data_IF_589252400396
#
_entry.id   IF_589252400396
#
_cell.length_a   1.000
_cell.length_b   1.000
_cell.length_c   1.000
_cell.angle_alpha   90.00
_cell.angle_beta   90.00
_cell.angle_gamma   90.00
#
_symmetry.space_group_name_H-M   'P 1'
#
loop_
_entity.id
_entity.type
_entity.pdbx_description
1 polymer ?
#
# COMPACT_ATOMS: atom_id res chain seq x y z
N UNK A 1 -10.52 -2.41 27.92
CA UNK A 1 -9.51 -1.91 26.64
C UNK A 1 -8.93 -3.30 26.33
N UNK A 2 -9.09 -3.38 24.53
CA UNK A 2 -8.14 -4.27 24.42
C UNK A 2 -6.20 -4.51 24.02
N UNK A 3 -6.42 -5.35 24.18
CA UNK A 3 -4.98 -5.84 24.82
C UNK A 3 -3.82 -5.62 23.43
N UNK A 4 -2.99 -4.94 23.83
CA UNK A 4 -1.81 -5.07 22.82
C UNK A 4 -1.07 -5.87 23.06
N UNK A 5 -0.77 -7.38 22.52
CA UNK A 5 0.33 -7.83 22.92
C UNK A 5 1.51 -7.98 21.95
N UNK A 6 2.86 -7.84 22.07
CA UNK A 6 4.00 -8.33 21.48
C UNK A 6 3.41 -9.80 20.07
N UNK A 7 4.15 -9.36 18.63
CA UNK A 7 3.42 -10.37 17.70
C UNK A 7 5.07 -10.53 17.55
N UNK A 8 5.41 -11.86 17.26
CA UNK A 8 6.56 -12.66 16.63
C UNK A 8 6.27 -13.10 15.07
N UNK A 9 6.44 -12.78 14.09
CA UNK A 9 6.31 -13.64 13.16
C UNK A 9 7.37 -14.67 12.81
N UNK A 10 6.45 -15.84 12.66
CA UNK A 10 7.42 -17.60 12.57
C UNK A 10 6.63 -17.93 11.79
N UNK A 11 6.91 -18.56 10.40
CA UNK A 11 6.58 -19.29 9.53
C UNK A 11 7.35 -20.86 9.60
N UNK A 12 6.49 -21.83 10.09
CA UNK A 12 6.89 -23.25 10.12
C UNK A 12 7.92 -24.01 9.16
N UNK A 13 9.08 -24.03 9.46
CA UNK A 13 9.87 -24.91 8.01
C UNK A 13 8.97 -25.75 6.98
N UNK A 14 8.26 -26.81 7.66
CA UNK A 14 7.50 -27.80 6.71
C UNK A 14 6.71 -26.45 5.49
N UNK A 15 6.24 -25.64 5.77
CA UNK A 15 5.39 -24.75 5.10
C UNK A 15 6.17 -23.83 4.05
N UNK A 16 7.52 -23.24 4.62
CA UNK A 16 8.55 -22.86 3.52
C UNK A 16 8.98 -24.15 1.91
N UNK A 17 9.44 -25.42 2.98
CA UNK A 17 9.57 -26.21 2.33
C UNK A 17 8.63 -27.13 1.34
N UNK A 18 7.68 -26.71 1.65
CA UNK A 18 6.34 -27.26 0.93
C UNK A 18 6.36 -26.09 -0.48
N UNK A 19 6.16 -24.77 0.26
CA UNK A 19 6.41 -23.66 -0.90
C UNK A 19 7.66 -23.62 -1.95
N UNK A 20 8.57 -24.13 -1.58
CA UNK A 20 9.84 -24.44 -2.31
C UNK A 20 9.24 -26.02 -3.15
N UNK A 21 9.23 -26.75 -2.85
CA UNK A 21 8.88 -27.77 -3.47
C UNK A 21 7.87 -27.86 -4.73
N UNK A 22 6.43 -27.26 -4.36
CA UNK A 22 5.97 -26.45 -5.60
C UNK A 22 6.10 -25.50 -6.48
N UNK A 23 7.17 -24.88 -6.24
CA UNK A 23 7.72 -23.83 -7.22
C UNK A 23 8.55 -24.74 -8.19
N UNK A 24 9.60 -25.74 -7.40
CA UNK A 24 10.22 -26.46 -8.11
C UNK A 24 9.61 -27.36 -9.25
N UNK A 25 8.25 -27.83 -8.73
CA UNK A 25 7.41 -28.22 -9.69
C UNK A 25 6.38 -27.86 -10.52
N UNK A 26 6.61 -26.90 -10.99
CA UNK A 26 5.20 -26.22 -11.65
C UNK A 26 5.97 -26.48 -13.10
N UNK A 27 4.44 -26.60 -13.51
CA UNK A 27 4.43 -27.20 -15.06
C UNK A 27 4.45 -25.45 -15.70
N UNK A 28 5.94 -25.71 -16.33
CA UNK A 28 5.64 -24.87 -17.41
C UNK A 28 4.92 -25.07 -18.63
N UNK A 29 4.32 -23.69 -19.36
CA UNK A 29 3.51 -23.29 -20.20
C UNK A 29 4.01 -22.70 -21.49
N UNK A 30 4.06 -22.30 -22.39
CA UNK A 30 4.35 -21.94 -23.78
C UNK A 30 3.94 -20.16 -23.27
N UNK A 31 4.43 -19.62 -23.93
CA UNK A 31 4.28 -18.16 -24.39
C UNK A 31 4.64 -17.89 -25.79
N UNK A 32 4.11 -16.77 -26.15
CA UNK A 32 4.32 -16.24 -27.74
C UNK A 32 5.56 -15.63 -27.76
N UNK A 33 5.88 -16.56 -28.98
CA UNK A 33 7.53 -16.09 -28.95
C UNK A 33 8.17 -14.62 -29.58
N UNK A 34 6.75 -13.74 -30.26
CA UNK A 34 7.12 -12.05 -29.73
C UNK A 34 6.87 -11.42 -28.49
N UNK A 35 6.41 -12.34 -27.29
CA UNK A 35 6.30 -11.71 -26.24
C UNK A 35 6.95 -11.35 -24.98
N UNK A 36 7.27 -10.19 -24.70
CA UNK A 36 7.78 -9.78 -24.04
C UNK A 36 6.85 -10.08 -22.39
N UNK A 37 6.79 -8.93 -21.79
CA UNK A 37 5.60 -8.50 -20.78
C UNK A 37 4.04 -8.06 -21.82
N UNK A 38 4.09 -7.86 -22.38
CA UNK A 38 2.96 -7.16 -23.23
C UNK A 38 1.40 -8.14 -23.64
N UNK A 39 2.04 -9.64 -23.21
CA UNK A 39 0.98 -11.02 -22.40
C UNK A 39 0.80 -11.24 -21.23
N UNK A 40 1.30 -10.42 -20.16
CA UNK A 40 1.46 -10.36 -18.84
C UNK A 40 3.21 -10.90 -18.25
N UNK A 41 3.05 -11.15 -17.08
CA UNK A 41 4.70 -11.53 -16.70
C UNK A 41 5.78 -12.34 -17.93
N UNK A 42 6.97 -12.12 -17.90
CA UNK A 42 7.26 -12.63 -19.04
C UNK A 42 7.89 -13.84 -18.14
N UNK A 43 7.78 -14.96 -19.19
CA UNK A 43 8.19 -16.41 -19.43
C UNK A 43 9.41 -17.02 -18.69
N UNK A 44 10.45 -15.78 -19.25
CA UNK A 44 11.67 -16.18 -19.03
C UNK A 44 12.12 -15.88 -17.87
N UNK A 45 11.45 -14.36 -17.37
CA UNK A 45 11.82 -13.86 -16.18
C UNK A 45 11.33 -14.55 -15.02
N UNK A 46 10.28 -15.25 -15.28
CA UNK A 46 9.76 -16.14 -14.50
C UNK A 46 10.35 -17.77 -14.15
N UNK A 47 10.67 -18.14 -14.83
CA UNK A 47 12.00 -19.27 -14.75
C UNK A 47 12.84 -18.53 -14.26
N UNK A 48 13.67 -18.10 -14.36
CA UNK A 48 14.91 -17.40 -13.42
C UNK A 48 14.64 -16.64 -11.95
N UNK A 49 13.09 -16.30 -12.17
CA UNK A 49 12.79 -16.03 -10.75
C UNK A 49 12.52 -16.94 -9.40
N UNK A 50 11.70 -17.76 -10.41
CA UNK A 50 11.34 -19.30 -9.42
C UNK A 50 13.01 -20.48 -9.22
N UNK A 51 14.01 -19.70 -10.44
CA UNK A 51 15.04 -20.21 -9.52
C UNK A 51 15.92 -19.88 -8.84
N UNK A 52 15.71 -18.70 -8.86
CA UNK A 52 15.97 -17.94 -7.56
C UNK A 52 15.24 -18.34 -6.06
N UNK A 53 14.39 -18.05 -6.34
CA UNK A 53 13.64 -18.77 -5.18
C UNK A 53 13.64 -20.25 -4.28
N UNK A 54 13.75 -20.68 -5.25
CA UNK A 54 14.26 -22.31 -4.56
C UNK A 54 15.80 -22.35 -4.26
N UNK A 55 16.64 -22.00 -4.79
CA UNK A 55 17.69 -21.85 -4.80
C UNK A 55 18.82 -20.91 -4.04
N UNK A 56 18.15 -19.25 -4.15
CA UNK A 56 19.06 -18.29 -3.51
C UNK A 56 18.65 -17.71 -2.24
N UNK A 57 16.91 -17.42 -2.63
CA UNK A 57 15.80 -16.44 -1.90
C UNK A 57 15.69 -17.33 0.17
N UNK A 58 16.16 -16.77 0.54
CA UNK A 58 16.53 -17.41 2.40
C UNK A 58 15.19 -16.28 2.72
N UNK A 59 13.61 -17.16 3.19
CA UNK A 59 12.74 -16.48 4.35
C UNK A 59 13.24 -16.15 5.60
N UNK A 60 13.64 -16.80 5.85
CA UNK A 60 14.39 -16.72 7.80
C UNK A 60 15.10 -15.62 7.83
N UNK A 61 15.85 -15.22 6.93
CA UNK A 61 16.55 -13.97 6.35
C UNK A 61 15.54 -12.70 6.77
N UNK A 62 14.34 -12.85 5.50
CA UNK A 62 13.97 -11.62 5.68
C UNK A 62 12.25 -11.69 6.93
N UNK A 63 12.03 -12.79 7.94
CA UNK A 63 11.46 -13.24 8.68
C UNK A 63 12.32 -12.64 10.06
N UNK A 64 13.49 -12.87 9.97
CA UNK A 64 14.30 -12.01 11.24
C UNK A 64 14.63 -10.08 10.68
N UNK A 65 14.64 -9.86 9.73
CA UNK A 65 14.60 -8.61 9.19
C UNK A 65 12.55 -7.53 9.38
N UNK A 66 11.71 -8.11 9.15
CA UNK A 66 10.37 -8.26 9.43
C UNK A 66 10.67 -7.80 11.20
N UNK A 67 11.01 -9.19 11.59
CA UNK A 67 10.88 -9.25 13.55
C UNK A 67 11.92 -8.00 13.90
N UNK A 68 12.94 -7.54 13.44
CA UNK A 68 13.68 -5.98 14.10
C UNK A 68 12.95 -5.08 14.33
N UNK A 69 11.99 -4.92 13.92
CA UNK A 69 10.82 -4.00 14.02
C UNK A 69 9.92 -4.19 15.07
N UNK A 70 9.17 -3.01 16.06
CA UNK A 70 8.34 -3.86 17.32
C UNK A 70 6.69 -3.87 16.35
N UNK A 71 6.64 -5.22 16.51
CA UNK A 71 5.57 -5.81 15.89
C UNK A 71 4.68 -5.98 16.95
N UNK A 72 3.36 -5.53 16.62
CA UNK A 72 1.72 -6.20 17.76
C UNK A 72 1.02 -6.73 16.94
N UNK A 73 0.42 -7.23 18.22
CA UNK A 73 -1.43 -7.63 17.58
C UNK A 73 -2.43 -7.08 18.49
N UNK A 74 -3.48 -6.73 18.09
CA UNK A 74 -4.56 -6.06 18.75
C UNK A 74 -5.90 -6.31 18.01
N UNK A 75 -6.96 -6.43 19.01
CA UNK A 75 -8.57 -6.65 17.96
C UNK A 75 -9.26 -4.91 18.15
N UNK A 76 -9.80 -5.22 16.85
CA UNK A 76 -10.68 -4.05 16.24
C UNK A 76 -11.97 -4.40 15.98
N UNK A 77 -13.12 -4.10 16.66
CA UNK A 77 -14.14 -4.58 15.60
C UNK A 77 -14.46 -6.18 15.68
N UNK A 78 -13.48 -6.90 17.03
CA UNK A 78 -13.71 -8.62 16.60
C UNK A 78 -12.55 -9.00 15.07
N UNK A 79 -11.93 -8.26 14.69
CA UNK A 79 -10.94 -8.47 13.95
C UNK A 79 -9.55 -8.00 14.56
N UNK A 80 -8.29 -9.00 14.44
CA UNK A 80 -6.70 -8.92 14.68
C UNK A 80 -6.47 -7.97 13.94
N UNK A 81 -5.63 -7.44 14.44
CA UNK A 81 -4.95 -6.44 13.56
C UNK A 81 -3.20 -6.57 14.20
N UNK A 82 -2.63 -6.74 12.48
CA UNK A 82 -1.37 -6.79 13.18
C UNK A 82 -0.69 -5.26 12.84
N UNK A 83 0.11 -4.72 13.74
CA UNK A 83 0.70 -3.67 12.79
C UNK A 83 2.32 -4.03 13.66
N UNK A 84 3.43 -2.92 12.79
CA UNK A 84 4.37 -2.48 13.05
C UNK A 84 4.30 -0.93 14.23
N UNK A 85 4.87 -0.75 15.03
CA UNK A 85 4.86 0.51 15.81
C UNK A 85 5.83 1.23 15.92
N UNK A 86 6.62 1.41 15.21
CA UNK A 86 8.08 2.13 15.75
C UNK A 86 7.86 4.08 16.39
N UNK A 87 8.81 3.83 17.32
CA UNK A 87 8.11 5.00 18.48
C UNK A 87 9.30 6.01 17.70
N UNK A 88 8.87 7.48 17.48
CA UNK A 88 9.89 8.13 16.94
C UNK A 88 11.01 8.71 17.94
N UNK A 89 12.09 9.14 17.53
CA UNK A 89 13.02 9.79 18.11
C UNK A 89 12.44 11.37 18.77
N UNK A 90 13.27 11.81 19.56
CA UNK A 90 12.80 13.27 20.64
C UNK A 90 11.51 13.46 21.27
N UNK A 91 11.26 14.20 21.64
CA UNK A 91 10.35 14.84 22.78
C UNK A 91 8.94 14.84 22.43
N UNK A 92 8.83 15.02 21.12
CA UNK A 92 7.90 14.96 20.69
C UNK A 92 7.20 14.35 18.99
N UNK A 93 7.54 12.98 18.65
CA UNK A 93 7.30 12.89 17.23
C UNK A 93 6.13 12.44 16.89
N UNK A 94 5.41 13.17 15.89
CA UNK A 94 4.12 13.08 15.43
C UNK A 94 3.54 11.87 14.80
N UNK A 95 2.77 11.51 15.67
CA UNK A 95 1.98 10.26 15.25
C UNK A 95 1.60 10.21 13.50
N UNK A 96 2.30 9.05 13.09
CA UNK A 96 1.95 8.74 11.40
C UNK A 96 1.33 7.38 11.08
N UNK A 97 0.05 7.13 10.72
CA UNK A 97 -0.36 5.72 10.02
C UNK A 97 0.03 5.82 8.43
N UNK A 98 0.73 4.50 8.03
CA UNK A 98 0.57 4.45 6.97
C UNK A 98 0.51 3.26 5.95
N UNK A 99 -0.41 3.50 5.49
CA UNK A 99 -1.24 2.01 5.02
C UNK A 99 -0.51 1.79 3.63
N UNK A 100 -0.08 0.62 3.43
CA UNK A 100 0.10 -0.26 2.09
C UNK A 100 -1.34 -0.40 1.55
N UNK A 101 -1.29 -0.65 0.31
CA UNK A 101 -2.17 -1.24 -0.89
C UNK A 101 -2.13 -2.84 -1.09
N UNK A 102 -2.76 -3.18 -2.41
CA UNK A 102 -2.83 -4.07 -3.68
C UNK A 102 -1.84 -3.76 -4.36
N UNK A 103 -0.93 -4.91 -5.05
CA UNK A 103 -0.42 -6.37 -4.00
C UNK A 103 0.58 -6.30 -3.13
N UNK A 104 0.70 -5.22 -2.36
CA UNK A 104 1.54 -4.68 -1.91
C UNK A 104 1.44 -5.35 -0.10
N UNK A 105 2.08 -4.94 0.68
CA UNK A 105 2.02 -5.32 2.06
C UNK A 105 2.93 -4.88 2.82
N UNK A 106 3.18 -5.00 4.10
CA UNK A 106 4.05 -4.08 5.14
C UNK A 106 5.67 -4.41 4.73
N UNK A 107 5.77 -4.67 3.76
CA UNK A 107 7.23 -4.85 3.22
C UNK A 107 7.59 -3.70 1.99
N UNK A 108 6.73 -2.91 1.84
CA UNK A 108 7.01 -1.66 1.20
C UNK A 108 7.82 -0.88 2.17
N UNK A 109 7.34 -0.43 3.48
CA UNK A 109 7.98 0.12 4.54
C UNK A 109 8.73 -0.37 5.14
N UNK A 110 9.54 -1.53 4.75
CA UNK A 110 10.64 -1.74 5.88
C UNK A 110 11.90 -1.32 5.98
N UNK A 111 12.21 -0.96 4.63
CA UNK A 111 13.03 0.69 4.32
C UNK A 111 13.06 1.91 4.67
N UNK A 112 11.86 2.01 4.93
CA UNK A 112 11.20 3.35 5.26
C UNK A 112 10.81 3.82 6.56
N UNK A 113 10.33 3.19 7.54
CA UNK A 113 10.37 3.35 9.22
C UNK A 113 11.37 3.89 9.53
N UNK A 114 12.12 3.31 9.51
CA UNK A 114 13.58 3.73 10.28
C UNK A 114 13.95 5.35 9.99
N UNK A 115 13.85 5.61 9.06
CA UNK A 115 14.35 6.52 8.25
C UNK A 115 13.09 8.27 8.72
N UNK A 116 12.07 7.81 9.14
CA UNK A 116 10.74 8.02 9.58
C UNK A 116 10.99 8.22 11.09
N UNK A 117 11.15 7.07 11.60
CA UNK A 117 11.55 7.10 13.32
C UNK A 117 12.58 8.04 13.49
N UNK A 118 13.69 7.79 12.56
CA UNK A 118 14.83 7.70 13.73
C UNK A 118 15.81 8.92 12.75
N UNK A 119 14.96 9.93 12.28
CA UNK A 119 15.98 10.69 11.24
C UNK A 119 17.35 10.78 11.08
N UNK A 120 17.98 11.41 12.57
CA UNK A 120 19.32 11.62 13.07
C UNK A 120 20.18 10.84 12.44
N UNK A 121 19.89 9.04 12.91
CA UNK A 121 20.77 7.70 12.35
C UNK A 121 21.01 8.23 10.93
N UNK A 122 20.16 9.09 10.08
CA UNK A 122 20.25 8.83 8.42
C UNK A 122 20.46 10.56 8.25
N UNK A 123 21.23 11.18 9.24
CA UNK A 123 21.63 12.59 8.75
C UNK A 123 20.67 13.68 8.68
N UNK A 124 19.70 14.01 9.09
CA UNK A 124 18.16 14.04 9.00
C UNK A 124 18.21 15.07 10.81
N UNK A 125 17.12 15.68 11.11
CA UNK A 125 17.15 16.25 12.43
C UNK A 125 15.69 15.45 13.52
N UNK A 126 16.22 15.03 14.23
CA UNK A 126 15.08 14.28 15.15
C UNK A 126 13.99 14.97 15.21
N UNK A 127 13.79 16.73 15.51
CA UNK A 127 12.40 17.10 15.04
C UNK A 127 11.70 16.69 13.75
N UNK A 128 11.84 15.67 12.82
CA UNK A 128 11.27 15.00 11.86
C UNK A 128 10.94 14.08 12.33
N UNK A 129 11.18 13.13 13.29
CA UNK A 129 10.85 11.96 14.05
C UNK A 129 9.28 11.73 13.87
N UNK A 130 9.07 11.09 13.22
CA UNK A 130 7.89 10.66 13.66
C UNK A 130 6.87 9.30 14.59
N UNK A 131 6.63 9.26 14.94
CA UNK A 131 5.76 7.87 15.75
C UNK A 131 5.32 6.75 14.75
N UNK A 132 5.83 6.21 14.06
CA UNK A 132 5.12 5.43 13.27
C UNK A 132 4.46 4.62 13.31
N UNK A 133 3.24 4.28 12.65
CA UNK A 133 1.80 3.11 12.37
C UNK A 133 2.24 2.52 11.09
N UNK A 134 2.64 0.62 11.14
CA UNK A 134 2.19 0.44 9.43
C UNK A 134 1.41 -0.62 10.17
N UNK A 135 0.10 -0.80 10.09
CA UNK A 135 -0.85 -2.12 9.61
C UNK A 135 -0.71 -2.79 9.20
N UNK A 136 -0.67 -4.12 8.72
CA UNK A 136 -1.65 -5.12 7.75
C UNK A 136 -2.94 -4.67 7.49
N UNK A 137 -3.42 -4.62 6.24
CA UNK A 137 -4.75 -4.34 5.87
C UNK A 137 -5.73 -5.35 6.49
N UNK A 138 -6.87 -5.10 7.02
CA UNK A 138 -8.21 -6.47 7.58
C UNK A 138 -7.66 -7.63 6.24
N UNK A 139 -7.86 -8.23 6.72
CA UNK A 139 -7.47 -9.40 5.38
C UNK A 139 -5.91 -9.74 4.82
N UNK A 140 -5.16 -9.01 5.07
CA UNK A 140 -4.15 -8.82 4.17
C UNK A 140 -2.57 -9.12 5.34
N UNK A 141 -1.60 -10.01 4.74
CA UNK A 141 -0.70 -10.59 5.35
C UNK A 141 -1.02 -11.38 6.68
N UNK A 142 -0.50 -10.64 7.92
CA UNK A 142 -0.66 -10.93 9.40
C UNK A 142 -1.72 -10.50 10.20
N UNK A 143 -2.60 -9.61 9.62
CA UNK A 143 -3.79 -9.12 10.04
C UNK A 143 -4.95 -10.65 9.89
N UNK A 144 -6.06 -10.44 10.95
CA UNK A 144 -7.19 -11.26 10.17
C UNK A 144 -8.00 -11.16 9.15
N UNK A 145 -8.85 -11.88 9.19
CA UNK A 145 -10.15 -12.15 7.82
C UNK A 145 -11.16 -11.70 8.28
N UNK A 146 -11.43 -10.33 7.69
CA UNK A 146 -12.99 -9.65 7.92
C UNK A 146 -14.05 -11.06 7.65
N UNK A 147 -15.09 -10.83 8.07
CA UNK A 147 -16.70 -11.74 8.02
C UNK A 147 -17.12 -11.93 6.41
N UNK A 148 -16.61 -10.57 5.68
CA UNK A 148 -17.36 -10.47 4.50
C UNK A 148 -16.00 -9.28 3.81
N UNK A 149 -16.13 -9.32 2.82
CA UNK A 149 -15.15 -7.96 2.09
C UNK A 149 -15.60 -6.56 2.77
N UNK A 150 -14.71 -6.02 3.19
CA UNK A 150 -14.33 -4.62 3.56
C UNK A 150 -13.60 -3.64 2.63
N UNK A 151 -14.39 -2.50 2.22
CA UNK A 151 -14.09 -1.28 2.04
C UNK A 151 -12.91 -0.32 2.49
N UNK A 152 -12.18 0.61 1.63
CA UNK A 152 -11.14 1.31 2.37
C UNK A 152 -11.76 1.72 3.62
N UNK A 153 -13.28 2.58 3.37
CA UNK A 153 -13.99 3.23 4.66
C UNK A 153 -13.84 2.44 5.81
N UNK A 154 -14.75 1.41 5.33
CA UNK A 154 -14.78 0.56 6.64
C UNK A 154 -13.27 0.02 7.33
N UNK A 155 -12.39 -0.24 6.59
CA UNK A 155 -11.05 -0.26 6.69
C UNK A 155 -10.35 1.03 7.58
N UNK A 156 -10.59 2.29 7.01
CA UNK A 156 -10.35 3.59 7.61
C UNK A 156 -10.91 3.71 9.43
N UNK A 157 -12.26 2.97 9.35
CA UNK A 157 -12.83 2.89 10.37
C UNK A 157 -11.98 2.10 11.58
N UNK A 158 -11.42 0.87 11.20
CA UNK A 158 -11.07 0.11 12.01
C UNK A 158 -9.53 0.67 12.45
N UNK A 159 -8.67 1.72 11.23
CA UNK A 159 -7.35 2.32 11.66
C UNK A 159 -7.96 3.70 12.26
N UNK A 160 -8.61 4.29 12.38
CA UNK A 160 -9.06 5.48 12.88
C UNK A 160 -9.12 4.97 14.83
N UNK A 161 -9.96 3.92 14.96
CA UNK A 161 -10.19 3.23 16.39
C UNK A 161 -8.65 2.72 16.94
N UNK A 162 -7.81 2.06 15.71
CA UNK A 162 -6.21 1.63 16.55
C UNK A 162 -5.48 2.54 17.00
N UNK A 163 -5.83 4.17 15.84
CA UNK A 163 -4.69 5.04 16.52
C UNK A 163 -5.41 5.56 17.65
N UNK A 164 -6.73 6.19 18.12
CA UNK A 164 -7.51 6.73 18.75
C UNK A 164 -7.79 5.94 20.29
N UNK A 165 -8.37 4.85 20.27
CA UNK A 165 -8.88 3.94 20.95
C UNK A 165 -7.48 3.04 21.76
N UNK A 166 -6.76 2.42 20.85
CA UNK A 166 -5.73 1.66 21.14
C UNK A 166 -4.79 2.38 21.47
N UNK A 167 -4.01 2.88 20.72
CA UNK A 167 -3.06 3.50 20.94
C UNK A 167 -2.79 4.93 21.41
N UNK A 168 -4.17 5.57 21.69
CA UNK A 168 -4.46 6.49 22.58
C UNK A 168 -3.87 7.70 22.01
N UNK A 169 -3.48 8.04 20.83
CA UNK A 169 -3.16 9.51 19.80
C UNK A 169 -4.57 10.18 20.03
N UNK A 170 -4.48 11.16 19.70
CA UNK A 170 -5.47 12.38 20.35
C UNK A 170 -5.44 12.51 18.62
N UNK A 171 -4.22 12.95 18.18
CA UNK A 171 -4.55 13.62 16.69
C UNK A 171 -3.08 12.85 16.23
N UNK A 172 -3.02 12.73 14.63
CA UNK A 172 -2.17 11.41 13.87
C UNK A 172 -2.72 12.25 12.54
N UNK A 173 -1.63 12.30 11.29
CA UNK A 173 -1.34 12.47 9.94
C UNK A 173 -1.38 10.97 9.66
N UNK A 174 -2.45 10.77 8.45
CA UNK A 174 -2.50 9.69 7.65
C UNK A 174 -1.24 9.93 6.11
N UNK A 175 -0.70 8.52 6.15
CA UNK A 175 -0.04 8.67 4.74
C UNK A 175 -0.97 7.23 3.92
N UNK A 176 -0.43 7.48 2.56
CA UNK A 176 -0.66 6.22 1.92
C UNK A 176 -0.87 6.33 0.35
N UNK A 177 -0.41 5.30 -0.47
CA UNK A 177 -0.39 5.18 -2.10
C UNK A 177 -1.76 3.81 -1.74
N UNK A 178 -2.19 3.58 -3.13
CA UNK A 178 -2.76 2.54 -3.73
C UNK A 178 -4.07 2.41 -3.08
N UNK A 179 -4.55 1.64 -2.07
CA UNK A 179 -5.77 1.54 -1.04
C UNK A 179 -5.35 1.88 0.02
N UNK A 180 -4.20 2.30 0.09
CA UNK A 180 -3.51 3.11 1.69
C UNK A 180 -4.21 4.49 1.60
N UNK A 181 -3.92 5.00 0.00
CA UNK A 181 -4.54 6.36 -0.37
C UNK A 181 -5.88 7.07 -0.26
N UNK A 182 -6.83 5.50 -0.85
CA UNK A 182 -8.57 5.64 -0.59
C UNK A 182 -8.63 5.95 1.05
N UNK A 183 -7.98 4.74 2.04
CA UNK A 183 -7.70 4.43 3.76
C UNK A 183 -7.71 6.14 4.26
N UNK A 184 -6.64 6.66 3.43
CA UNK A 184 -5.98 7.90 4.07
C UNK A 184 -7.43 9.26 4.19
N UNK A 185 -7.81 9.26 3.13
CA UNK A 185 -8.64 10.14 2.42
C UNK A 185 -9.78 9.60 2.99
N UNK A 186 -10.54 8.65 3.52
CA UNK A 186 -11.19 8.56 4.36
C UNK A 186 -11.15 8.80 5.57
N UNK A 187 -9.98 8.67 6.20
CA UNK A 187 -9.84 8.68 7.90
C UNK A 187 -9.98 10.25 7.60
N UNK A 188 -9.24 11.35 6.55
CA UNK A 188 -9.68 12.82 6.55
C UNK A 188 -10.95 12.98 6.46
N UNK A 189 -11.64 12.30 5.70
CA UNK A 189 -13.03 12.79 5.52
C UNK A 189 -13.86 13.03 6.36
N UNK A 190 -13.94 11.01 7.38
CA UNK A 190 -15.08 10.74 8.47
C UNK A 190 -14.40 11.05 9.57
N UNK A 191 -12.90 11.23 9.74
CA UNK A 191 -12.36 11.40 11.17
C UNK A 191 -11.80 12.83 11.37
N UNK A 192 -12.03 13.79 11.06
CA UNK A 192 -11.29 15.12 11.02
C UNK A 192 -10.66 15.57 12.46
N UNK A 193 -11.43 15.52 13.47
CA UNK A 193 -11.41 15.43 14.73
C UNK A 193 -9.91 14.86 15.34
N UNK A 194 -9.82 13.62 14.54
CA UNK A 194 -8.09 13.19 14.93
C UNK A 194 -7.03 12.87 13.72
N UNK A 195 -7.75 12.74 12.62
CA UNK A 195 -7.09 12.90 11.71
C UNK A 195 -6.51 14.00 10.93
N UNK A 196 -5.70 14.94 11.35
CA UNK A 196 -5.44 16.29 11.24
C UNK A 196 -5.03 16.68 10.12
N UNK A 197 -4.56 15.76 9.29
CA UNK A 197 -3.93 15.81 8.22
C UNK A 197 -3.62 14.41 7.35
N UNK A 198 -3.66 14.69 5.74
CA UNK A 198 -3.45 13.41 5.27
C UNK A 198 -2.15 13.57 3.67
N UNK A 199 -1.65 12.85 3.60
CA UNK A 199 -0.41 12.55 2.78
C UNK A 199 -0.95 11.73 2.00
N UNK A 200 -0.96 11.77 0.41
CA UNK A 200 -1.39 10.83 -0.72
C UNK A 200 -0.40 10.62 -1.69
N UNK A 201 0.08 9.77 -2.47
CA UNK A 201 0.68 9.70 -3.60
C UNK A 201 0.11 9.14 -4.89
N UNK A 202 -1.32 9.25 -4.37
CA UNK A 202 -2.22 8.54 -5.76
C UNK A 202 -3.40 9.01 -5.56
N UNK A 203 -4.62 9.50 -6.25
CA UNK A 203 -5.76 9.86 -6.45
C UNK A 203 -6.50 8.86 -6.32
N UNK A 204 -7.01 7.85 -5.36
CA UNK A 204 -8.14 6.77 -5.85
C UNK A 204 -9.85 7.32 -5.52
N UNK A 205 -10.26 8.46 -5.68
CA UNK A 205 -11.24 9.14 -5.23
C UNK A 205 -11.52 9.74 -6.36
N UNK A 206 -13.26 10.45 -6.83
CA UNK A 206 -13.74 11.10 -7.47
C UNK A 206 -14.58 11.83 -7.19
N UNK A 207 -14.69 12.94 -7.86
CA UNK A 207 -16.07 13.71 -7.72
C UNK A 207 -16.99 13.67 -7.97
N UNK A 208 -18.35 13.65 -7.64
CA UNK A 208 -19.65 13.46 -7.97
C UNK A 208 -20.01 13.91 -9.23
N UNK A 209 -19.59 14.97 -9.98
CA UNK A 209 -20.10 15.78 -10.85
C UNK A 209 -18.52 15.37 -12.11
N UNK A 210 -18.12 14.67 -11.99
CA UNK A 210 -16.99 14.80 -12.83
C UNK A 210 -15.84 15.72 -13.14
N UNK A 211 -15.17 15.11 -14.66
CA UNK A 211 -14.34 16.33 -14.74
C UNK A 211 -14.92 17.43 -15.36
N UNK A 212 -14.80 18.57 -15.51
CA UNK A 212 -15.08 19.54 -15.70
C UNK A 212 -14.15 20.84 -16.83
N UNK A 213 -14.54 21.26 -17.53
CA UNK A 213 -13.71 22.03 -18.80
C UNK A 213 -12.51 21.33 -19.38
N UNK A 214 -11.99 21.61 -20.72
CA UNK A 214 -11.37 20.99 -21.50
C UNK A 214 -9.78 20.25 -20.52
N UNK A 215 -9.49 20.69 -20.38
CA UNK A 215 -8.12 19.83 -19.45
C UNK A 215 -8.66 18.85 -18.96
N UNK A 216 -9.33 18.59 -17.66
CA UNK A 216 -9.99 17.34 -17.42
C UNK A 216 -10.52 16.53 -18.01
N UNK A 217 -11.57 17.15 -19.13
CA UNK A 217 -11.97 16.00 -20.15
C UNK A 217 -10.83 15.33 -20.78
N UNK A 218 -9.73 16.30 -20.87
CA UNK A 218 -9.04 15.48 -22.23
C UNK A 218 -8.39 14.24 -21.04
N UNK A 219 -7.51 14.89 -20.05
CA UNK A 219 -7.10 14.29 -18.53
C UNK A 219 -7.97 13.00 -18.27
N UNK A 220 -9.14 12.72 -18.41
CA UNK A 220 -10.57 11.50 -18.15
C UNK A 220 -10.13 10.82 -19.37
N UNK A 221 -10.26 11.22 -20.49
CA UNK A 221 -10.22 10.34 -21.78
C UNK A 221 -9.23 9.75 -21.86
N UNK A 222 -7.95 10.17 -22.07
CA UNK A 222 -6.52 9.45 -21.73
C UNK A 222 -6.87 8.05 -20.58
N UNK A 223 -6.68 8.96 -19.23
CA UNK A 223 -7.17 7.80 -18.44
C UNK A 223 -7.96 6.70 -18.58
N UNK A 224 -9.18 6.74 -19.05
CA UNK A 224 -10.32 5.63 -19.34
C UNK A 224 -9.38 4.49 -20.84
N UNK A 225 -8.54 5.44 -21.40
CA UNK A 225 -8.27 4.75 -22.69
C UNK A 225 -6.97 3.90 -21.80
N UNK A 226 -6.23 4.17 -21.32
CA UNK A 226 -4.88 3.34 -20.33
C UNK A 226 -4.98 2.13 -19.55
N UNK A 227 -6.37 2.59 -18.90
CA UNK A 227 -7.46 1.52 -18.31
C UNK A 227 -8.12 0.55 -18.58
N UNK A 228 -8.46 -0.08 -20.37
CA UNK A 228 -8.10 -0.39 -20.85
C UNK A 228 -7.49 -1.77 -21.09
N UNK A 229 -6.19 -1.41 -20.67
CA UNK A 229 -5.76 -2.62 -20.67
C UNK A 229 -5.05 -3.11 -19.62
N UNK A 230 -4.86 -1.92 -18.66
CA UNK A 230 -4.61 -2.18 -17.12
C UNK A 230 -6.17 -2.99 -16.05
N UNK A 231 -6.98 -2.67 -16.64
CA UNK A 231 -8.38 -3.29 -15.79
C UNK A 231 -8.52 -4.48 -15.72
N UNK A 232 -7.97 -5.39 -15.96
CA UNK A 232 -8.81 -6.94 -16.23
C UNK A 232 -8.45 -7.64 -14.81
N UNK A 233 -7.18 -7.35 -13.67
CA UNK A 233 -7.40 -7.64 -12.76
C UNK A 233 -8.24 -7.34 -11.58
N UNK A 234 -8.27 -6.14 -11.59
CA UNK A 234 -9.45 -4.86 -11.11
C UNK A 234 -10.73 -5.37 -11.28
N UNK A 235 -11.58 -5.93 -12.46
CA UNK A 235 -12.54 -6.08 -12.29
C UNK A 235 -12.83 -7.54 -12.12
N UNK A 236 -11.91 -8.75 -12.09
CA UNK A 236 -11.57 -9.60 -11.52
C UNK A 236 -12.44 -9.75 -10.21
N UNK A 237 -11.58 -9.37 -9.49
CA UNK A 237 -11.59 -8.62 -7.69
C UNK A 237 -12.30 -8.37 -7.79
N UNK A 238 -13.10 -7.24 -8.23
CA UNK A 238 -14.03 -6.97 -7.72
C UNK A 238 -15.42 -7.28 -7.93
N UNK A 239 -15.52 -8.42 -8.70
CA UNK A 239 -17.07 -8.64 -9.41
C UNK A 239 -16.72 -10.56 -8.83
N UNK A 240 -15.79 -11.45 -9.23
CA UNK A 240 -15.54 -12.60 -9.14
C UNK A 240 -14.51 -12.93 -7.95
N UNK A 241 -13.93 -12.27 -6.97
CA UNK A 241 -12.35 -12.76 -6.55
C UNK A 241 -12.28 -14.09 -6.31
N UNK A 242 -13.16 -14.88 -5.32
CA UNK A 242 -13.48 -15.84 -4.89
C UNK A 242 -13.00 -17.07 -5.81
N UNK A 243 -13.21 -16.82 -7.57
CA UNK A 243 -13.25 -18.07 -8.71
C UNK A 243 -11.44 -18.27 -8.87
N UNK A 244 -10.95 -16.76 -8.74
CA UNK A 244 -9.57 -16.40 -9.22
C UNK A 244 -8.99 -17.10 -7.86
N UNK A 245 -9.14 -17.12 -6.41
CA UNK A 245 -8.63 -17.55 -5.70
C UNK A 245 -8.38 -18.95 -5.65
N UNK A 246 -9.47 -19.77 -6.02
CA UNK A 246 -8.83 -21.42 -6.18
C UNK A 246 -7.78 -21.44 -6.75
N UNK A 247 -7.12 -20.91 -7.67
CA UNK A 247 -6.06 -21.19 -8.79
C UNK A 247 -5.01 -20.53 -7.62
N UNK A 248 -5.27 -19.26 -7.14
CA UNK A 248 -4.31 -18.76 -6.02
C UNK A 248 -3.97 -19.62 -4.89
N UNK A 249 -4.77 -19.81 -4.55
CA UNK A 249 -4.21 -20.29 -3.18
C UNK A 249 -3.65 -22.15 -3.23
N UNK A 250 -3.74 -22.48 -4.66
CA UNK A 250 -3.20 -23.51 -4.81
C UNK A 250 -1.38 -23.31 -4.99
N UNK A 251 -1.32 -22.33 -6.40
CA UNK A 251 0.11 -22.05 -6.89
C UNK A 251 0.65 -20.57 -6.60
N UNK A 252 1.58 -21.12 -5.85
CA UNK A 252 3.27 -20.25 -5.53
C UNK A 252 3.49 -19.38 -6.45
N UNK A 253 3.48 -19.77 -7.46
CA UNK A 253 3.98 -19.53 -8.92
C UNK A 253 2.87 -18.74 -9.47
N UNK A 254 1.50 -19.31 -9.36
CA UNK A 254 0.51 -18.29 -9.85
C UNK A 254 0.88 -16.56 -8.75
N UNK A 255 0.59 -16.78 -7.87
CA UNK A 255 0.63 -15.29 -7.14
C UNK A 255 1.40 -14.78 -7.42
N UNK A 256 2.84 -15.67 -7.54
CA UNK A 256 4.06 -14.58 -8.02
C UNK A 256 3.94 -13.99 -9.30
N UNK A 257 3.14 -14.31 -10.60
CA UNK A 257 2.90 -13.98 -11.61
C UNK A 257 2.07 -13.04 -11.47
N UNK A 258 1.03 -13.10 -10.87
CA UNK A 258 0.18 -12.35 -10.38
C UNK A 258 0.30 -11.08 -10.25
N UNK A 259 1.72 -10.84 -8.57
CA UNK A 259 1.91 -9.45 -8.85
C UNK A 259 2.93 -9.35 -9.35
N UNK A 260 3.55 -10.08 -9.69
CA UNK A 260 5.15 -9.16 -10.74
C UNK A 260 4.63 -8.69 -11.80
N UNK A 261 3.68 -8.78 -12.41
CA UNK A 261 3.17 -8.21 -13.40
C UNK A 261 2.77 -6.67 -13.07
N UNK A 262 2.53 -6.50 -11.73
CA UNK A 262 1.84 -5.59 -11.28
C UNK A 262 2.71 -4.41 -10.63
N UNK A 263 4.16 -5.17 -10.17
CA UNK A 263 5.14 -4.70 -9.57
C UNK A 263 5.80 -4.26 -11.10
N UNK A 264 6.27 -4.84 -11.87
CA UNK A 264 6.54 -4.45 -13.33
C UNK A 264 5.96 -3.48 -13.90
N UNK A 265 4.73 -3.61 -14.41
CA UNK A 265 3.36 -2.38 -15.11
C UNK A 265 3.60 -1.33 -14.50
N UNK A 266 3.60 -0.89 -13.29
CA UNK A 266 3.39 -0.25 -12.17
C UNK A 266 4.29 1.03 -11.68
N UNK A 267 6.02 0.22 -12.05
CA UNK A 267 6.94 0.99 -11.51
C UNK A 267 7.32 1.75 -12.50
N UNK A 268 8.35 2.71 -12.36
CA UNK A 268 8.86 3.44 -13.49
C UNK A 268 10.38 2.91 -13.93
N UNK A 269 10.16 2.36 -14.60
CA UNK A 269 11.39 1.51 -15.34
C UNK A 269 11.83 2.22 -16.56
N UNK A 270 11.55 3.85 -16.37
CA UNK A 270 12.26 4.39 -17.92
C UNK A 270 13.91 4.36 -17.78
N UNK A 271 14.61 4.05 -16.84
CA UNK A 271 15.87 3.60 -16.76
C UNK A 271 16.35 2.66 -16.49
N UNK A 272 15.36 1.09 -16.94
CA UNK A 272 16.08 0.17 -16.76
C UNK A 272 15.00 -0.96 -16.73
N UNK A 273 14.97 -2.06 -16.05
CA UNK A 273 14.05 -3.23 -15.83
C UNK A 273 13.98 -3.23 -14.37
N UNK A 274 12.80 -4.17 -14.39
CA UNK A 274 11.94 -4.36 -12.95
C UNK A 274 13.09 -4.65 -11.28
N UNK A 275 14.82 -5.20 -12.09
CA UNK A 275 15.55 -5.29 -11.28
C UNK A 275 16.64 -4.34 -10.61
N UNK A 276 16.49 -3.12 -11.27
CA UNK A 276 16.82 -1.94 -11.70
C UNK A 276 16.21 -1.18 -10.63
N UNK A 277 14.86 -1.75 -10.22
CA UNK A 277 14.23 -0.73 -9.24
C UNK A 277 13.64 -1.72 -7.76
N UNK A 278 13.98 -3.04 -8.13
CA UNK A 278 13.47 -3.77 -6.71
C UNK A 278 14.70 -5.08 -6.80
N UNK A 279 15.22 -5.37 -5.32
CA UNK A 279 16.36 -6.60 -5.50
C UNK A 279 14.69 -8.02 -5.74
N UNK A 280 15.19 -8.93 -6.12
CA UNK A 280 14.69 -10.30 -6.36
C UNK A 280 14.25 -10.33 -4.71
N UNK A 281 15.38 -10.38 -3.68
CA UNK A 281 14.71 -10.40 -2.07
C UNK A 281 13.78 -10.04 -1.56
N UNK A 282 13.47 -8.67 -2.28
CA UNK A 282 12.42 -7.24 -1.63
C UNK A 282 10.76 -8.23 -2.52
N UNK A 283 11.20 -8.37 -3.71
CA UNK A 283 9.94 -8.56 -4.55
C UNK A 283 9.54 -9.90 -3.74
N UNK A 284 10.42 -11.06 -3.51
CA UNK A 284 9.47 -12.33 -3.23
C UNK A 284 9.16 -12.24 -1.60
N UNK A 285 9.62 -11.29 -0.84
CA UNK A 285 9.10 -11.26 0.35
C UNK A 285 8.12 -10.60 0.40
N UNK A 286 7.77 -9.64 -0.40
CA UNK A 286 6.41 -9.18 -0.54
C UNK A 286 5.49 -10.34 -0.99
N UNK A 287 5.78 -11.21 -2.16
CA UNK A 287 5.08 -12.73 -2.41
C UNK A 287 4.69 -13.35 -2.00
N UNK A 288 5.77 -13.36 -0.46
CA UNK A 288 5.42 -14.30 0.43
C UNK A 288 4.94 -14.62 1.72
N UNK A 289 4.66 -13.19 1.89
CA UNK A 289 3.34 -12.76 2.59
C UNK A 289 2.31 -13.00 2.54
N UNK A 290 1.62 -13.10 1.42
CA UNK A 290 0.62 -13.13 0.67
C UNK A 290 0.61 -14.83 0.82
N UNK A 291 1.12 -15.82 0.36
CA UNK A 291 1.83 -17.07 0.48
C UNK A 291 1.51 -17.81 2.07
N UNK A 292 2.56 -17.22 2.66
CA UNK A 292 2.23 -17.91 3.81
C UNK A 292 1.37 -17.29 5.08
N UNK A 293 1.14 -16.76 4.70
CA UNK A 293 -0.30 -15.96 5.49
C UNK A 293 -1.62 -16.69 4.70
N UNK A 294 -1.47 -17.07 3.54
CA UNK A 294 -2.61 -17.64 2.58
C UNK A 294 -3.93 -16.05 2.93
N UNK A 295 -3.39 -15.00 2.21
CA UNK A 295 -4.06 -14.05 2.16
C UNK A 295 -4.70 -13.27 0.91
N UNK A 296 -3.63 -13.68 0.00
CA UNK A 296 -4.39 -13.58 -1.47
C UNK A 296 -5.93 -13.48 -1.98
N UNK A 297 -6.86 -14.52 -1.38
CA UNK A 297 -8.09 -14.35 -1.64
C UNK A 297 -8.92 -13.14 -0.47
N UNK A 298 -8.51 -13.54 0.55
CA UNK A 298 -9.17 -12.10 1.28
C UNK A 298 -8.37 -9.99 1.06
N UNK A 299 -7.34 -10.42 0.82
CA UNK A 299 -6.38 -9.46 0.07
C UNK A 299 -7.43 -8.57 -1.11
N UNK A 300 -7.89 -9.97 -2.02
CA UNK A 300 -8.75 -9.29 -3.08
C UNK A 300 -10.12 -8.50 -2.84
N UNK A 301 -10.70 -9.10 -1.68
CA UNK A 301 -12.11 -8.78 -1.28
C UNK A 301 -12.07 -6.96 -1.10
N UNK A 302 -10.86 -6.11 -1.00
CA UNK A 302 -11.17 -4.76 -0.89
C UNK A 302 -11.62 -4.52 -1.97
N UNK A 303 -11.47 -4.99 -3.43
CA UNK A 303 -12.47 -4.30 -4.64
C UNK A 303 -13.57 -4.73 -4.69
N UNK A 304 -13.98 -5.88 -4.01
CA UNK A 304 -15.93 -6.02 -4.19
C UNK A 304 -16.35 -4.80 -2.94
N UNK A 305 -15.37 -4.56 -1.71
CA UNK A 305 -15.55 -4.26 -0.51
C UNK A 305 -16.12 -2.78 -1.38
N UNK A 306 -15.44 -1.98 -1.91
CA UNK A 306 -15.04 -1.19 -2.42
C UNK A 306 -16.69 -1.05 -3.30
N UNK A 307 -16.85 -1.70 -4.26
CA UNK A 307 -17.76 -1.71 -4.61
C UNK A 307 -19.15 -1.66 -4.11
N UNK A 308 -19.47 -2.20 -3.28
CA UNK A 308 -20.02 -2.40 -2.09
C UNK A 308 -20.82 -1.20 -1.11
N UNK A 309 -19.10 -0.22 -1.20
CA UNK A 309 -19.40 1.20 -0.65
C UNK A 309 -19.54 2.36 -1.10
N UNK A 310 -19.96 2.09 -2.70
CA UNK A 310 -20.49 3.31 -3.12
C UNK A 310 -19.42 3.06 -4.31
N UNK A 311 -18.07 2.52 -4.72
CA UNK A 311 -17.31 3.25 -5.52
C UNK A 311 -15.97 3.86 -5.45
N UNK A 312 -15.65 5.14 -5.90
CA UNK A 312 -14.70 5.80 -6.29
C UNK A 312 -15.63 7.30 -6.13
N UNK A 313 -16.51 7.57 -5.76
CA UNK A 313 -17.06 9.08 -5.12
C UNK A 313 -17.17 9.08 -3.53
N UNK A 314 -16.34 9.95 -3.29
CA UNK A 314 -16.10 10.14 -2.20
C UNK A 314 -17.17 10.74 -1.61
N UNK A 315 -18.08 12.14 -1.79
CA UNK A 315 -19.18 12.50 -1.33
C UNK A 315 -20.51 12.72 -2.46
N UNK A 316 -21.30 11.92 -1.86
CA UNK A 316 -22.72 12.33 -3.01
C UNK A 316 -23.35 13.79 -2.89
N UNK A 317 -22.83 14.51 -2.34
CA UNK A 317 -22.99 15.82 -1.73
C UNK A 317 -22.33 16.59 -2.12
N UNK A 318 -21.37 15.96 -2.66
CA UNK A 318 -19.68 17.06 -3.38
C UNK A 318 -19.31 17.70 -1.93
N UNK A 319 -19.04 17.34 -0.79
CA UNK A 319 -18.13 17.78 0.25
C UNK A 319 -16.92 16.72 -0.06
N UNK A 320 -16.08 17.70 -0.05
CA UNK A 320 -14.42 17.35 0.12
C UNK A 320 -13.69 17.23 1.48
N UNK A 321 -12.41 16.41 1.42
CA UNK A 321 -11.16 16.63 2.60
C UNK A 321 -10.82 17.89 2.58
N UNK A 322 -11.61 18.00 4.20
CA UNK A 322 -11.07 19.53 4.79
C UNK A 322 -9.64 19.51 5.61
N UNK A 323 -9.54 18.22 6.06
CA UNK A 323 -8.01 18.35 6.06
C UNK A 323 -6.98 19.02 5.43
N UNK A 324 -5.97 19.47 5.99
CA UNK A 324 -4.62 19.93 5.04
C UNK A 324 -4.36 18.50 4.51
N UNK A 325 -3.93 18.16 3.07
CA UNK A 325 -3.42 16.95 2.51
C UNK A 325 -2.86 17.51 1.47
N UNK A 326 -1.42 16.92 1.42
CA UNK A 326 -0.38 16.68 0.74
C UNK A 326 -0.54 16.10 -0.30
N UNK A 327 -0.15 16.00 -1.67
CA UNK A 327 -0.36 15.45 -2.60
C UNK A 327 1.36 15.43 -3.27
N UNK A 328 2.14 14.16 -3.37
CA UNK A 328 3.12 13.96 -4.22
C UNK A 328 2.89 13.14 -5.26
N UNK A 329 2.94 13.97 -5.91
CA UNK A 329 2.81 13.55 -7.97
C UNK A 329 3.79 12.87 -8.69
N UNK A 330 3.93 11.47 -8.93
CA UNK A 330 4.94 11.07 -8.88
C UNK A 330 4.39 10.72 -11.07
N UNK A 331 5.56 10.67 -11.22
CA UNK A 331 5.30 10.78 -12.81
C UNK A 331 4.72 9.29 -13.22
N UNK A 332 4.83 8.50 -13.17
CA UNK A 332 4.89 6.53 -13.36
C UNK A 332 3.68 6.12 -12.68
N UNK A 333 3.37 6.89 -12.27
CA UNK A 333 1.87 6.17 -11.24
C UNK A 333 0.55 5.72 -12.37
N UNK A 334 0.57 4.46 -11.65
CA UNK A 334 -0.58 3.86 -12.86
C UNK A 334 -2.05 4.69 -13.21
N UNK A 335 -2.46 5.21 -12.02
CA UNK A 335 -3.49 6.08 -12.28
C UNK A 335 -3.25 7.53 -12.02
N UNK A 336 -2.86 8.10 -13.71
CA UNK A 336 -2.24 9.45 -13.86
C UNK A 336 -3.01 10.14 -13.08
N UNK A 337 -2.36 11.16 -12.48
CA UNK A 337 -2.82 12.63 -11.66
C UNK A 337 -4.00 13.23 -12.62
N UNK A 338 -4.99 13.74 -12.17
CA UNK A 338 -5.76 14.72 -12.91
C UNK A 338 -5.29 16.00 -12.77
N UNK A 339 -5.64 17.00 -13.48
CA UNK A 339 -5.03 18.30 -12.85
C UNK A 339 -5.75 19.26 -11.65
N UNK A 340 -4.72 20.06 -11.07
CA UNK A 340 -4.40 19.80 -9.68
C UNK A 340 -6.38 21.14 -9.62
N UNK A 341 -6.86 21.66 -10.33
CA UNK A 341 -8.43 21.73 -10.96
C UNK A 341 -9.38 21.05 -9.97
N UNK A 342 -9.16 19.44 -10.76
CA UNK A 342 -9.81 18.34 -10.13
C UNK A 342 -9.64 17.86 -8.71
N UNK A 343 -8.23 17.78 -8.48
CA UNK A 343 -8.08 17.44 -7.00
C UNK A 343 -8.59 18.54 -6.16
N UNK A 344 -8.27 19.69 -6.22
CA UNK A 344 -8.57 20.71 -4.93
C UNK A 344 -10.08 20.62 -5.07
N UNK A 345 -11.32 19.96 -5.83
CA UNK A 345 -12.68 20.04 -5.40
C UNK A 345 -12.97 18.74 -4.81
N UNK A 346 -11.85 17.83 -4.86
CA UNK A 346 -11.82 16.69 -3.76
C UNK A 346 -11.36 16.70 -2.15
N UNK A 347 -10.09 17.76 -2.23
CA UNK A 347 -9.28 17.86 -1.36
C UNK A 347 -8.64 19.32 -0.61
N UNK A 348 -8.67 19.54 0.09
CA UNK A 348 -7.79 20.74 0.42
C UNK A 348 -6.40 20.55 0.54
N UNK A 349 -5.80 20.70 -0.95
CA UNK A 349 -4.84 21.04 -1.32
C UNK A 349 -3.60 21.29 -0.04
N UNK A 350 -3.05 21.43 0.73
CA UNK A 350 -2.02 22.15 0.95
C UNK A 350 -0.80 22.14 0.78
N UNK A 351 -0.49 20.69 -0.02
CA UNK A 351 1.27 20.65 -0.54
C UNK A 351 0.76 20.33 -1.71
N UNK A 352 1.47 20.70 -3.14
CA UNK A 352 1.27 19.89 -4.33
C UNK A 352 2.66 19.96 -5.09
N UNK A 353 3.63 18.72 -4.79
CA UNK A 353 4.54 18.45 -5.59
C UNK A 353 4.85 17.38 -6.56
N UNK A 354 5.36 18.42 -7.75
CA UNK A 354 5.36 16.91 -8.61
C UNK A 354 7.16 17.00 -8.68
N UNK A 355 7.08 14.93 -8.52
CA UNK A 355 8.18 14.56 -8.03
C UNK A 355 8.59 14.22 -9.53
N UNK A 356 10.10 13.93 -9.78
CA UNK A 356 11.27 14.05 -10.55
C UNK A 356 11.16 12.48 -11.31
N UNK A 357 10.97 11.51 -10.66
CA UNK A 357 11.01 10.39 -11.36
C UNK A 357 10.09 9.34 -10.07
N UNK A 358 9.63 8.13 -10.12
CA UNK A 358 9.24 7.26 -9.79
C UNK A 358 7.60 7.02 -10.03
N UNK A 359 7.23 5.59 -9.57
CA UNK A 359 5.92 4.70 -10.47
C UNK A 359 4.97 4.99 -8.77
N UNK A 360 4.49 3.76 -8.93
CA UNK A 360 3.07 3.47 -8.24
C UNK A 360 3.67 3.42 -6.63
N UNK A 361 4.69 2.43 -6.60
CA UNK A 361 5.48 1.96 -5.42
C UNK A 361 6.55 3.08 -4.66
N UNK A 362 5.92 4.14 -4.61
CA UNK A 362 6.61 4.99 -4.36
C UNK A 362 7.68 5.00 -2.93
N UNK A 363 6.92 4.22 -2.20
CA UNK A 363 7.89 3.84 -0.88
C UNK A 363 9.10 2.91 -1.08
N UNK A 364 9.11 2.15 -1.96
CA UNK A 364 9.97 1.15 -2.73
C UNK A 364 11.09 1.54 -3.48
N UNK A 365 10.30 2.45 -4.65
CA UNK A 365 11.34 3.10 -5.94
C UNK A 365 12.00 4.62 -5.32
N UNK A 366 11.69 5.21 -4.40
CA UNK A 366 11.99 6.32 -4.35
C UNK A 366 11.82 6.90 -2.99
N UNK A 367 12.11 6.31 -1.88
CA UNK A 367 12.14 6.20 0.10
C UNK A 367 12.27 7.52 -0.06
N UNK A 368 13.61 8.42 -0.40
CA UNK A 368 14.38 9.18 0.36
C UNK A 368 12.95 10.82 -0.81
N UNK A 369 12.51 10.50 -2.03
CA UNK A 369 11.64 11.40 -2.52
C UNK A 369 10.45 11.64 -1.80
N UNK A 370 9.69 10.49 -1.51
CA UNK A 370 8.35 10.48 -0.49
C UNK A 370 8.64 10.83 1.04
N UNK A 371 9.68 10.56 1.62
CA UNK A 371 10.28 10.99 3.33
C UNK A 371 10.36 12.32 3.13
N UNK A 372 11.29 12.93 2.14
CA UNK A 372 11.79 14.57 2.52
C UNK A 372 9.87 15.42 1.92
N UNK A 373 9.10 14.58 1.13
CA UNK A 373 7.64 15.42 0.91
C UNK A 373 6.65 15.43 1.77
N UNK A 374 6.75 14.23 2.84
CA UNK A 374 6.19 13.66 3.85
C UNK A 374 6.48 14.90 5.49
N UNK A 375 8.13 15.26 5.79
CA UNK A 375 8.67 15.77 5.98
C UNK A 375 8.39 17.04 6.06
N UNK A 376 8.56 17.77 4.48
CA UNK A 376 8.18 18.77 4.71
C UNK A 376 6.61 19.28 4.70
N UNK A 377 5.61 18.44 4.21
CA UNK A 377 4.45 18.29 4.29
C UNK A 377 3.84 18.60 6.12
N UNK A 378 4.72 17.89 6.88
CA UNK A 378 4.37 17.59 8.50
C UNK A 378 4.97 19.05 9.06
N UNK A 379 5.92 19.55 8.44
CA UNK A 379 6.37 20.78 8.81
C UNK A 379 5.85 21.74 8.87
N UNK A 380 5.43 21.96 7.88
CA UNK A 380 3.80 22.94 7.13
C UNK A 380 2.47 22.76 7.45
N UNK A 381 2.44 22.42 8.92
CA UNK A 381 0.87 21.97 9.48
C UNK A 381 0.94 22.95 10.61
N UNK A 382 0.51 23.75 10.53
CA UNK A 382 0.22 24.96 11.14
C UNK A 382 -0.51 25.02 13.14
N UNK A 383 -1.21 23.90 12.89
CA UNK A 383 -1.73 23.56 14.04
C UNK A 383 -1.37 22.48 14.44
N UNK A 384 -0.26 22.12 14.66
CA UNK A 384 0.30 20.25 15.47
C UNK A 384 0.33 21.54 16.98
N UNK A 385 -0.72 20.55 17.56
CA UNK A 385 -0.79 21.02 19.08
C UNK A 385 0.21 20.67 19.96
N UNK A 386 1.01 21.25 20.75
CA UNK A 386 1.96 20.46 21.46
C UNK A 386 1.08 19.06 21.74
N UNK A 387 2.53 18.37 22.37
CA UNK A 387 1.87 17.05 23.73
C UNK A 387 1.32 17.69 24.74
N UNK A 388 0.66 17.27 25.69
CA UNK A 388 -0.19 17.82 26.78
C UNK A 388 0.85 17.10 28.02
#
# INVERSE_FOLDING_TARGET
METITPYKIHVPDETIEEIKSRVAAFPWHEMPSDGGWEYGTNLDYMKEFCEYWVTKYDWRKQEARINEFANFMTSVDNINIHFIHERGSGPNPKPLIISHGWPGTIVEFLDFIDLLAHPENHGGSVEDAFDVVVPSLPGFGFSGRPPRPYGPRKMANIFSKLMTQILGYDRYIAQGGDWGGAISSWLGYDHPSSCAAIHINILTMRHKDGPQGAEEIAWAERFEKDQIVQNGYRTQQATKPQTLSYAMMDSPVGVAAWILEKMHGWSDLTHGDIESVYTKDQLLTNIMVYIVTRTFNTASWIYYGRREEGGRILSPEGKRVEVPTGCAVFPEELLAWPPRSYVDRIYNVAQWTEMPRGGHFAAMEEPDLLIQDIRKFARNLNEWPPSG
#
